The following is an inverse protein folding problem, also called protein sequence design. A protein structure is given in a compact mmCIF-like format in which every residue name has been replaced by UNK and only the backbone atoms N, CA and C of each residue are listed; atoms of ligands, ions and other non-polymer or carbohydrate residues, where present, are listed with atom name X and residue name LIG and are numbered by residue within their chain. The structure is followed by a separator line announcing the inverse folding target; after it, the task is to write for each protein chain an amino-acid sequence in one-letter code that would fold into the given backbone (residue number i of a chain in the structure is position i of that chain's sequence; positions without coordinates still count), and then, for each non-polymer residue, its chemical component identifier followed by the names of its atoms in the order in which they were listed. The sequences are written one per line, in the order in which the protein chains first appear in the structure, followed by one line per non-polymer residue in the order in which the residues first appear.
data_IF_821748040055
#
_entry.id   IF_821748040055
#
_cell.length_a   1.000
_cell.length_b   1.000
_cell.length_c   1.000
_cell.angle_alpha   90.00
_cell.angle_beta   90.00
_cell.angle_gamma   90.00
#
_symmetry.space_group_name_H-M   'P 1'
#
loop_
_entity.id
_entity.type
_entity.pdbx_description
1 polymer ?
#
# COMPACT_ATOMS: atom_id res chain seq x y z
N UNK A 1 -13.97 -0.17 -30.87
CA UNK A 1 -14.43 -1.49 -30.31
C UNK A 1 -13.99 -2.81 -31.47
N UNK A 2 -12.81 -2.76 -31.33
CA UNK A 2 -12.25 -3.93 -31.87
C UNK A 2 -10.95 -4.49 -30.50
N UNK A 3 -11.74 -5.94 -29.98
CA UNK A 3 -11.27 -6.47 -28.96
C UNK A 3 -10.08 -6.95 -29.18
N UNK A 4 -9.12 -6.14 -29.09
CA UNK A 4 -7.17 -6.78 -29.15
C UNK A 4 -7.30 -8.00 -28.39
N UNK A 5 -7.02 -9.44 -28.88
CA UNK A 5 -6.41 -10.03 -28.62
C UNK A 5 -5.41 -10.18 -27.83
N UNK A 6 -4.63 -9.45 -28.10
CA UNK A 6 -3.24 -9.09 -26.84
C UNK A 6 -3.98 -8.40 -25.51
N UNK A 7 -4.52 -7.31 -25.82
CA UNK A 7 -4.92 -7.29 -24.41
C UNK A 7 -5.46 -7.74 -23.55
N UNK A 8 -6.21 -9.36 -24.00
CA UNK A 8 -6.77 -10.45 -23.45
C UNK A 8 -5.69 -11.16 -22.69
N UNK A 9 -4.41 -11.29 -23.57
CA UNK A 9 -3.41 -12.04 -23.49
C UNK A 9 -2.92 -11.27 -22.47
N UNK A 10 -2.32 -10.07 -22.41
CA UNK A 10 -1.55 -9.29 -21.10
C UNK A 10 -2.37 -9.72 -20.07
N UNK A 11 -3.56 -9.52 -19.64
CA UNK A 11 -4.22 -9.28 -18.14
C UNK A 11 -4.09 -10.75 -18.14
N UNK A 12 -4.54 -11.94 -19.15
CA UNK A 12 -4.09 -13.12 -18.36
C UNK A 12 -2.74 -13.67 -17.93
N UNK A 13 -2.17 -13.03 -18.28
CA UNK A 13 -0.44 -12.88 -17.60
C UNK A 13 -0.49 -12.34 -16.38
N UNK A 14 -0.85 -11.30 -16.11
CA UNK A 14 -0.81 -10.83 -15.03
C UNK A 14 -1.92 -11.37 -14.03
N UNK A 15 -2.95 -11.89 -14.15
CA UNK A 15 -3.61 -12.88 -13.50
C UNK A 15 -2.99 -14.32 -12.89
N UNK A 16 -1.88 -14.90 -13.72
CA UNK A 16 -1.01 -15.49 -14.21
C UNK A 16 -0.06 -15.58 -12.87
N UNK A 17 0.57 -14.25 -12.89
CA UNK A 17 1.04 -13.29 -11.85
C UNK A 17 1.00 -13.44 -10.22
N UNK A 18 -0.55 -12.98 -10.42
CA UNK A 18 -1.42 -12.85 -8.84
C UNK A 18 -1.40 -14.21 -8.30
N UNK A 19 -1.94 -15.67 -8.95
CA UNK A 19 -2.16 -16.84 -8.74
C UNK A 19 -0.82 -18.00 -8.81
N UNK A 20 0.07 -17.46 -9.47
CA UNK A 20 1.58 -17.99 -9.00
C UNK A 20 1.77 -17.71 -7.87
N UNK A 21 1.87 -16.09 -7.61
CA UNK A 21 2.51 -15.60 -6.02
C UNK A 21 1.58 -16.16 -4.88
N UNK A 22 0.09 -16.53 -5.06
CA UNK A 22 -0.91 -16.84 -4.33
C UNK A 22 -0.55 -18.24 -3.86
N UNK A 23 -0.15 -19.22 -5.10
CA UNK A 23 0.15 -20.77 -4.93
C UNK A 23 1.08 -20.69 -4.39
N UNK A 24 2.31 -20.46 -4.74
CA UNK A 24 3.66 -20.43 -3.88
C UNK A 24 3.47 -19.88 -2.05
N UNK A 25 2.98 -19.12 -1.92
CA UNK A 25 2.68 -18.71 -0.75
C UNK A 25 1.38 -19.74 -0.05
N UNK A 26 0.65 -20.63 -0.82
CA UNK A 26 -0.45 -21.10 0.07
C UNK A 26 0.87 -22.77 0.47
N UNK A 27 1.36 -23.25 -0.80
CA UNK A 27 2.60 -24.23 -0.14
C UNK A 27 3.31 -23.99 0.75
N UNK A 28 3.45 -22.65 0.69
CA UNK A 28 4.74 -22.55 2.18
C UNK A 28 4.28 -22.24 3.22
N UNK A 29 2.61 -21.68 3.30
CA UNK A 29 2.17 -22.01 4.10
C UNK A 29 1.80 -23.53 5.05
N UNK A 30 1.34 -24.42 4.23
CA UNK A 30 1.69 -25.84 4.41
C UNK A 30 2.72 -26.59 5.05
N UNK A 31 3.85 -26.33 4.82
CA UNK A 31 5.00 -26.27 5.33
C UNK A 31 5.41 -25.99 6.50
N UNK A 32 6.25 -26.90 7.47
CA UNK A 32 6.49 -26.35 8.86
C UNK A 32 7.20 -25.02 9.45
N UNK A 33 7.04 -24.47 10.49
CA UNK A 33 7.36 -23.14 10.44
C UNK A 33 8.82 -23.18 10.68
N UNK A 34 10.04 -22.82 9.91
CA UNK A 34 11.23 -22.84 9.88
C UNK A 34 11.37 -21.61 10.55
N UNK A 35 12.08 -21.49 11.95
CA UNK A 35 12.87 -20.56 12.49
C UNK A 35 14.02 -19.80 12.01
N UNK A 36 14.45 -20.72 11.02
CA UNK A 36 16.03 -20.05 10.45
C UNK A 36 15.53 -19.05 9.46
N UNK A 37 15.84 -17.62 10.16
CA UNK A 37 15.98 -16.32 9.26
C UNK A 37 16.42 -16.61 7.77
N UNK A 38 17.29 -16.94 7.06
CA UNK A 38 17.84 -17.57 5.72
C UNK A 38 16.64 -17.48 5.00
N UNK A 39 16.02 -19.16 6.01
CA UNK A 39 14.70 -19.83 5.14
C UNK A 39 13.38 -19.21 4.85
N UNK A 40 13.55 -17.78 5.80
CA UNK A 40 12.20 -16.74 5.57
C UNK A 40 12.71 -15.92 4.65
N UNK A 41 13.65 -15.37 4.45
CA UNK A 41 14.23 -14.37 3.44
C UNK A 41 14.03 -15.37 1.95
N UNK A 42 14.63 -16.41 2.17
CA UNK A 42 14.16 -17.10 0.61
C UNK A 42 12.88 -17.78 0.64
N UNK A 43 12.23 -17.60 1.46
CA UNK A 43 9.80 -17.89 1.44
C UNK A 43 9.82 -16.93 0.46
N UNK A 44 10.22 -15.69 1.23
CA UNK A 44 9.66 -14.32 0.59
C UNK A 44 9.85 -14.01 -0.68
N UNK A 45 11.30 -14.09 -1.22
CA UNK A 45 11.95 -13.97 -2.63
C UNK A 45 10.95 -15.24 -3.22
N UNK A 46 10.80 -16.39 -3.24
CA UNK A 46 10.07 -17.14 -3.84
C UNK A 46 8.53 -16.86 -4.40
N UNK A 47 7.90 -15.98 -2.96
CA UNK A 47 6.41 -16.09 -3.14
C UNK A 47 6.19 -14.42 -3.84
N UNK A 48 7.42 -13.63 -3.67
CA UNK A 48 7.15 -12.16 -4.44
C UNK A 48 7.78 -12.44 -5.99
N UNK A 49 8.32 -13.68 -6.31
CA UNK A 49 8.79 -13.92 -7.62
C UNK A 49 7.65 -13.55 -8.61
N UNK A 50 6.63 -14.32 -8.97
CA UNK A 50 5.55 -14.18 -9.85
C UNK A 50 5.53 -13.00 -10.22
N UNK A 51 4.93 -12.55 -9.40
CA UNK A 51 4.00 -11.34 -9.24
C UNK A 51 5.16 -10.03 -9.75
N UNK A 52 6.40 -10.16 -9.10
CA UNK A 52 6.95 -8.95 -10.05
C UNK A 52 8.03 -9.34 -10.97
N UNK A 53 8.07 -10.22 -11.89
CA UNK A 53 8.36 -10.96 -12.59
C UNK A 53 7.57 -10.09 -13.87
N UNK A 54 5.95 -10.50 -14.02
CA UNK A 54 5.29 -9.99 -14.21
C UNK A 54 5.44 -8.36 -14.59
N UNK A 55 5.04 -7.97 -12.83
CA UNK A 55 4.94 -6.10 -13.38
C UNK A 55 6.90 -5.85 -13.93
N UNK A 56 7.90 -6.25 -13.72
CA UNK A 56 9.44 -5.86 -13.90
C UNK A 56 9.30 -5.99 -15.82
N UNK A 57 8.36 -7.39 -16.18
CA UNK A 57 8.35 -7.41 -17.92
C UNK A 57 7.52 -6.60 -18.56
N UNK A 58 7.03 -5.65 -17.79
CA UNK A 58 6.15 -4.80 -18.45
C UNK A 58 6.61 -3.89 -19.49
N UNK A 59 5.94 -3.32 -20.38
CA UNK A 59 6.46 -2.20 -21.00
C UNK A 59 6.81 -0.68 -20.21
N UNK A 60 7.61 0.52 -20.91
CA UNK A 60 7.62 1.74 -19.98
C UNK A 60 6.82 2.15 -20.57
N UNK A 61 5.25 2.16 -21.49
CA UNK A 61 4.26 3.04 -21.63
C UNK A 61 3.19 2.43 -20.19
N UNK A 62 3.14 1.57 -19.54
CA UNK A 62 2.56 0.78 -18.14
C UNK A 62 2.39 1.75 -17.15
N UNK A 63 1.78 2.55 -17.11
CA UNK A 63 1.61 3.04 -15.81
C UNK A 63 1.84 4.63 -15.79
N UNK A 64 1.43 5.63 -15.61
CA UNK A 64 1.85 7.63 -16.00
C UNK A 64 2.90 7.49 -15.67
N UNK A 65 3.34 7.28 -14.00
CA UNK A 65 4.74 7.25 -13.28
C UNK A 65 5.56 7.14 -14.13
N UNK A 66 5.85 5.96 -14.62
CA UNK A 66 6.62 4.53 -15.20
C UNK A 66 7.42 5.60 -16.70
N UNK A 67 5.93 6.08 -17.17
CA UNK A 67 6.17 6.86 -18.43
C UNK A 67 7.35 8.19 -18.12
N UNK A 68 6.54 8.99 -17.30
CA UNK A 68 6.94 9.87 -17.28
C UNK A 68 8.54 9.94 -16.42
N UNK A 69 9.20 8.95 -15.38
CA UNK A 69 10.02 8.31 -15.22
C UNK A 69 11.13 7.79 -15.99
N UNK A 70 10.90 7.25 -17.22
CA UNK A 70 11.25 7.08 -18.32
C UNK A 70 12.87 7.80 -18.81
N UNK A 71 12.73 9.05 -18.74
CA UNK A 71 14.39 9.79 -18.48
C UNK A 71 15.21 9.41 -17.53
N UNK A 72 14.58 8.82 -16.61
CA UNK A 72 15.69 8.52 -15.29
C UNK A 72 16.33 6.64 -16.03
N UNK A 73 15.75 5.98 -16.88
CA UNK A 73 15.80 4.52 -16.81
C UNK A 73 16.83 4.92 -18.18
N UNK A 74 16.54 5.87 -19.24
CA UNK A 74 17.57 6.17 -20.31
C UNK A 74 18.68 6.88 -19.74
N UNK A 75 19.28 7.50 -18.94
CA UNK A 75 20.19 8.03 -18.53
C UNK A 75 20.42 9.47 -18.74
N UNK A 76 19.14 10.27 -19.11
CA UNK A 76 19.16 11.58 -19.89
C UNK A 76 19.16 12.67 -18.15
N UNK A 77 19.91 12.62 -17.96
CA UNK A 77 20.44 13.45 -16.60
C UNK A 77 20.10 14.87 -16.25
N UNK A 78 19.84 15.49 -17.74
CA UNK A 78 19.98 17.27 -17.67
C UNK A 78 19.19 17.42 -17.16
N UNK A 79 17.51 17.15 -17.09
CA UNK A 79 16.61 17.83 -16.81
C UNK A 79 15.89 17.67 -14.97
N UNK A 80 17.22 17.24 -14.27
CA UNK A 80 16.50 16.83 -12.76
C UNK A 80 16.38 17.73 -11.77
N UNK A 81 14.73 17.66 -10.80
CA UNK A 81 14.73 19.08 -9.95
C UNK A 81 15.84 18.19 -9.01
N UNK A 82 16.65 19.11 -7.98
CA UNK A 82 17.65 19.20 -7.18
C UNK A 82 16.97 17.87 -5.94
N UNK A 83 15.26 17.54 -5.82
CA UNK A 83 14.90 17.50 -4.74
C UNK A 83 14.51 15.91 -4.51
N UNK A 84 14.81 15.31 -5.82
CA UNK A 84 14.63 14.15 -6.06
C UNK A 84 16.36 13.23 -5.67
N UNK A 85 16.98 14.20 -5.18
CA UNK A 85 18.79 13.53 -5.29
C UNK A 85 19.05 12.09 -5.23
N UNK A 86 18.37 11.47 -3.86
CA UNK A 86 18.85 10.21 -3.27
C UNK A 86 18.05 9.21 -4.30
N UNK A 87 16.79 9.23 -4.76
CA UNK A 87 16.17 8.33 -5.70
C UNK A 87 16.94 8.68 -6.93
N UNK A 88 17.09 9.99 -7.56
CA UNK A 88 18.03 10.07 -9.16
C UNK A 88 19.42 9.33 -9.06
N UNK A 89 20.46 9.59 -7.29
CA UNK A 89 21.19 9.21 -7.56
C UNK A 89 21.61 7.10 -7.47
N UNK A 90 20.29 6.57 -7.26
CA UNK A 90 20.37 5.36 -6.85
C UNK A 90 19.80 4.86 -8.63
N UNK A 91 18.89 5.81 -9.21
CA UNK A 91 18.34 5.19 -10.72
C UNK A 91 19.76 5.57 -11.02
N UNK A 92 20.65 6.30 -11.14
CA UNK A 92 22.11 6.67 -12.18
C UNK A 92 22.97 5.60 -11.78
N UNK A 93 23.05 4.77 -10.54
CA UNK A 93 23.65 4.09 -10.10
C UNK A 93 23.43 2.86 -10.68
N UNK A 94 22.29 2.20 -10.69
CA UNK A 94 21.12 1.06 -11.20
C UNK A 94 21.39 1.15 -12.62
N UNK A 95 21.55 2.87 -13.46
CA UNK A 95 21.75 2.91 -14.63
C UNK A 95 23.12 2.67 -15.17
N UNK A 96 23.96 2.76 -14.00
CA UNK A 96 25.25 2.71 -14.32
C UNK A 96 25.85 0.85 -14.04
N UNK A 97 25.19 0.51 -13.57
CA UNK A 97 25.59 -1.23 -13.26
C UNK A 97 24.83 -2.34 -14.25
N UNK A 98 23.63 -1.52 -14.90
CA UNK A 98 23.14 -2.43 -16.12
C UNK A 98 22.94 -2.22 -17.36
N UNK A 99 23.42 -0.85 -17.99
CA UNK A 99 23.50 0.05 -18.88
C UNK A 99 22.31 0.60 -18.99
N UNK A 100 22.38 1.55 -20.00
CA UNK A 100 20.97 2.90 -20.35
C UNK A 100 20.55 2.10 -21.04
N UNK A 101 20.38 1.16 -21.89
CA UNK A 101 19.07 0.66 -22.47
C UNK A 101 18.18 -0.69 -21.78
N UNK A 102 18.93 -0.53 -20.54
CA UNK A 102 17.81 -2.03 -20.46
C UNK A 102 17.15 -1.67 -18.73
N UNK A 103 15.76 -0.96 -19.12
CA UNK A 103 14.52 -0.05 -18.51
C UNK A 103 14.46 -1.46 -18.01
N UNK A 104 14.16 -2.49 -18.41
CA UNK A 104 13.11 -4.14 -17.81
C UNK A 104 14.39 -4.39 -16.77
N UNK A 105 15.39 -4.51 -16.33
CA UNK A 105 15.98 -5.06 -15.35
C UNK A 105 15.74 -4.10 -14.16
N UNK A 106 15.61 -2.55 -14.10
CA UNK A 106 15.26 -1.32 -13.15
C UNK A 106 13.79 -2.04 -13.02
N UNK A 107 13.17 -2.19 -13.57
CA UNK A 107 11.46 -2.14 -13.55
C UNK A 107 11.38 -3.65 -12.71
N UNK A 108 12.39 -4.84 -12.96
CA UNK A 108 12.45 -5.84 -12.49
C UNK A 108 12.69 -5.70 -11.04
N UNK A 109 13.93 -5.05 -10.67
CA UNK A 109 14.25 -4.51 -9.42
C UNK A 109 13.66 -3.90 -8.39
N UNK A 110 12.61 -3.08 -8.60
CA UNK A 110 12.00 -2.27 -7.93
C UNK A 110 10.60 -2.62 -7.45
N UNK A 111 9.98 -3.76 -8.76
CA UNK A 111 8.92 -4.47 -8.46
C UNK A 111 9.43 -5.16 -7.16
N UNK A 112 10.66 -6.30 -7.56
CA UNK A 112 11.16 -7.34 -6.70
C UNK A 112 10.76 -6.48 -5.52
N UNK A 113 11.94 -5.53 -5.56
CA UNK A 113 12.17 -4.91 -3.96
C UNK A 113 10.70 -5.05 -3.13
N UNK A 114 9.74 -3.92 -4.13
CA UNK A 114 8.17 -3.38 -3.05
C UNK A 114 7.47 -4.90 -3.02
N UNK A 115 7.54 -5.69 -3.58
CA UNK A 115 6.54 -6.55 -3.55
C UNK A 115 7.45 -7.48 -2.19
N UNK A 116 9.01 -7.73 -2.41
CA UNK A 116 9.56 -8.61 -1.25
C UNK A 116 9.52 -7.85 0.38
N UNK A 117 9.53 -6.62 0.09
CA UNK A 117 9.20 -5.95 1.81
C UNK A 117 8.19 -6.22 2.17
N UNK A 118 6.46 -6.34 1.04
CA UNK A 118 5.31 -6.14 1.43
C UNK A 118 5.41 -7.03 2.36
N UNK A 119 6.39 -8.63 1.29
CA UNK A 119 5.94 -10.17 2.07
C UNK A 119 6.66 -10.41 3.30
N UNK A 120 8.20 -9.89 3.15
CA UNK A 120 8.53 -10.51 3.92
C UNK A 120 8.49 -10.05 6.02
N UNK A 121 7.72 -8.83 5.32
CA UNK A 121 6.56 -7.83 6.42
C UNK A 121 5.65 -8.46 7.30
N UNK A 122 5.21 -9.91 6.30
CA UNK A 122 3.87 -10.29 7.12
C UNK A 122 4.98 -11.70 7.59
N UNK A 123 6.14 -12.15 7.11
CA UNK A 123 6.62 -13.24 8.25
C UNK A 123 6.73 -12.60 9.44
N UNK A 124 7.04 -11.63 9.41
CA UNK A 124 7.36 -10.99 10.92
C UNK A 124 6.38 -10.55 11.93
N UNK A 125 5.06 -10.89 11.33
CA UNK A 125 3.75 -10.90 11.98
C UNK A 125 3.38 -12.68 11.87
N UNK A 126 3.95 -13.77 11.71
CA UNK A 126 4.03 -14.73 11.86
C UNK A 126 2.22 -15.52 11.44
N UNK A 127 2.39 -15.02 10.07
CA UNK A 127 0.99 -15.35 9.81
C UNK A 127 0.88 -16.37 8.85
N UNK A 128 1.44 -17.80 9.27
CA UNK A 128 1.30 -19.00 8.82
C UNK A 128 0.09 -19.50 8.24
N UNK A 129 -1.05 -19.60 8.82
CA UNK A 129 -2.38 -19.34 8.47
C UNK A 129 -3.19 -19.21 7.23
N UNK A 130 -2.54 -17.86 6.82
CA UNK A 130 -3.22 -16.75 6.16
C UNK A 130 -2.46 -15.93 5.10
N UNK A 131 -0.76 -16.17 5.50
CA UNK A 131 -0.35 -15.63 4.06
C UNK A 131 -0.75 -15.85 2.86
N UNK A 132 -1.40 -16.96 2.74
CA UNK A 132 -1.93 -16.86 1.02
C UNK A 132 -3.19 -15.87 0.34
N UNK A 133 -4.04 -15.90 1.80
CA UNK A 133 -5.10 -14.55 1.45
C UNK A 133 -4.38 -13.23 1.41
N UNK A 134 -3.04 -12.64 2.77
CA UNK A 134 -2.79 -11.41 2.37
C UNK A 134 -2.08 -11.24 1.06
N UNK A 135 -1.35 -12.42 0.50
CA UNK A 135 -0.42 -12.51 -0.68
C UNK A 135 -1.57 -12.00 -2.05
N UNK A 136 -2.78 -12.70 -2.00
CA UNK A 136 -3.87 -12.35 -2.85
C UNK A 136 -4.30 -10.96 -2.62
N UNK A 137 -4.80 -10.46 -1.43
CA UNK A 137 -5.43 -9.26 -1.08
C UNK A 137 -4.39 -8.38 -1.93
N UNK A 138 -2.87 -8.52 -0.94
CA UNK A 138 -1.97 -6.93 -1.91
C UNK A 138 -1.98 -7.25 -3.17
N UNK A 139 -1.91 -8.31 -3.83
CA UNK A 139 -1.83 -8.55 -5.44
C UNK A 139 -3.21 -7.58 -6.39
N UNK A 140 -4.37 -7.99 -5.60
CA UNK A 140 -5.46 -7.43 -6.33
C UNK A 140 -5.69 -5.68 -6.27
N UNK A 141 -4.79 -5.49 -4.49
CA UNK A 141 -5.22 -4.12 -4.55
C UNK A 141 -4.23 -3.37 -5.16
N UNK A 142 -3.22 -3.65 -4.92
CA UNK A 142 -1.96 -3.07 -5.14
C UNK A 142 -0.73 -3.50 -5.97
N UNK A 143 -0.92 -4.30 -6.60
CA UNK A 143 0.08 -5.01 -7.93
C UNK A 143 -0.09 -4.36 -8.66
N UNK A 144 -0.92 -3.55 -9.36
CA UNK A 144 -1.12 -3.10 -10.77
C UNK A 144 -0.63 -1.21 -10.06
N UNK A 145 -0.99 -0.82 -9.17
CA UNK A 145 0.02 0.43 -8.62
C UNK A 145 1.36 0.07 -8.51
N UNK A 146 1.69 -0.73 -8.48
CA UNK A 146 3.43 -0.53 -8.48
C UNK A 146 3.57 -0.25 -9.87
N UNK A 147 2.99 -0.25 -10.65
CA UNK A 147 3.32 0.12 -12.26
C UNK A 147 3.22 1.77 -12.21
N UNK A 148 2.49 2.09 -11.53
CA UNK A 148 1.75 3.34 -11.63
C UNK A 148 2.26 4.47 -10.69
N UNK A 149 2.87 4.04 -9.41
CA UNK A 149 3.40 4.69 -8.14
C UNK A 149 4.52 3.83 -7.47
N UNK A 150 5.53 3.19 -8.15
CA UNK A 150 6.75 2.57 -8.08
C UNK A 150 7.26 2.72 -6.59
N UNK A 151 7.61 4.40 -6.88
CA UNK A 151 8.60 5.13 -5.40
C UNK A 151 7.62 4.88 -4.35
N UNK A 152 6.22 5.56 -3.94
CA UNK A 152 5.45 5.46 -3.08
C UNK A 152 5.22 4.21 -2.45
N UNK A 153 4.91 3.20 -3.30
CA UNK A 153 4.73 1.92 -3.24
C UNK A 153 5.72 1.14 -2.43
N UNK A 154 6.80 1.25 -2.66
CA UNK A 154 8.15 0.74 -2.27
C UNK A 154 8.57 1.45 -0.87
N UNK A 155 7.85 2.75 -0.45
CA UNK A 155 8.18 3.42 0.73
C UNK A 155 7.20 2.97 1.65
N UNK A 156 5.67 2.56 0.70
CA UNK A 156 4.70 1.34 1.34
C UNK A 156 5.11 0.44 2.24
N UNK A 157 5.77 -0.27 1.29
CA UNK A 157 6.41 -1.73 1.67
C UNK A 157 7.27 -1.67 2.59
N UNK A 158 8.29 -0.43 2.75
CA UNK A 158 9.25 0.17 3.90
C UNK A 158 8.39 0.45 4.95
N UNK A 159 7.21 1.32 4.86
CA UNK A 159 6.71 1.45 5.86
C UNK A 159 6.19 -0.01 6.59
N UNK A 160 5.40 -0.86 5.91
CA UNK A 160 4.82 -2.08 6.77
C UNK A 160 5.97 -2.75 7.04
N UNK A 161 7.08 -3.09 7.07
CA UNK A 161 8.34 -3.63 7.79
C UNK A 161 8.34 -2.63 8.97
N UNK A 162 8.57 -1.42 8.82
CA UNK A 162 8.66 -0.68 10.18
C UNK A 162 7.60 -0.82 11.55
N UNK A 163 6.21 -0.82 10.93
CA UNK A 163 5.09 -1.21 11.79
C UNK A 163 5.50 -2.90 12.63
N UNK A 164 5.98 -3.89 11.30
CA UNK A 164 6.31 -5.00 11.61
C UNK A 164 7.11 -5.18 12.69
N UNK A 165 8.58 -4.16 12.88
CA UNK A 165 9.20 -4.04 13.47
C UNK A 165 9.11 -3.51 15.11
N UNK A 166 7.82 -2.51 15.13
CA UNK A 166 7.75 -1.56 16.01
C UNK A 166 6.48 -3.39 16.78
N UNK A 167 5.85 -3.78 16.05
CA UNK A 167 5.19 -4.92 16.86
C UNK A 167 5.91 -6.01 17.41
N UNK A 168 6.82 -5.95 17.30
CA UNK A 168 7.97 -6.94 17.55
C UNK A 168 9.11 -6.40 18.82
N UNK A 169 8.94 -4.98 18.93
CA UNK A 169 9.05 -4.53 19.88
C UNK A 169 10.69 -3.86 19.73
N UNK A 170 11.08 -3.92 18.36
CA UNK A 170 12.87 -3.86 17.55
C UNK A 170 12.58 -2.44 17.12
N UNK A 171 12.59 -1.25 18.19
CA UNK A 171 12.29 0.13 17.94
C UNK A 171 13.36 0.86 16.99
N UNK A 172 13.95 0.18 17.12
CA UNK A 172 15.77 1.02 16.12
C UNK A 172 14.89 0.95 14.97
N UNK A 173 15.44 -0.88 14.39
CA UNK A 173 15.22 -0.91 13.59
C UNK A 173 13.83 -0.92 12.62
N UNK A 174 12.60 -0.65 13.68
CA UNK A 174 11.61 0.36 12.99
C UNK A 174 11.55 1.93 12.18
N UNK A 175 12.58 2.72 13.06
CA UNK A 175 12.86 3.84 13.16
C UNK A 175 14.04 3.60 11.60
N UNK A 176 14.65 2.70 11.59
CA UNK A 176 15.36 2.98 10.29
C UNK A 176 14.87 2.38 9.40
N UNK A 177 14.06 1.63 8.84
CA UNK A 177 12.86 1.34 8.01
C UNK A 177 12.00 2.92 7.49
N UNK A 178 11.28 4.07 8.58
CA UNK A 178 10.88 5.36 8.45
C UNK A 178 12.04 5.77 7.63
N UNK A 179 13.22 6.05 8.13
CA UNK A 179 13.98 6.83 7.53
C UNK A 179 14.69 6.58 6.03
N UNK A 180 14.50 5.39 6.04
CA UNK A 180 14.87 4.73 4.21
C UNK A 180 13.40 5.12 3.10
N UNK A 181 12.42 4.39 4.20
CA UNK A 181 11.13 4.97 3.43
C UNK A 181 10.97 6.17 3.48
N UNK A 182 11.14 7.48 3.95
CA UNK A 182 11.18 8.71 3.99
C UNK A 182 12.09 8.76 2.92
N UNK A 183 13.15 8.80 2.40
CA UNK A 183 14.39 8.92 1.46
C UNK A 183 13.64 8.23 0.05
N UNK A 184 12.64 7.52 0.34
CA UNK A 184 12.58 6.67 -1.40
C UNK A 184 11.36 7.97 -1.55
N UNK A 185 10.31 8.05 -0.79
CA UNK A 185 9.08 8.75 -0.58
C UNK A 185 8.74 9.89 0.61
N UNK A 186 8.29 11.16 0.54
CA UNK A 186 8.40 11.95 1.80
C UNK A 186 7.22 11.28 2.59
N UNK A 187 6.24 10.89 2.28
CA UNK A 187 4.90 10.74 2.59
C UNK A 187 4.94 9.80 3.85
N UNK A 188 5.49 9.21 3.83
CA UNK A 188 6.34 8.14 4.44
C UNK A 188 6.60 8.37 6.10
N UNK A 189 7.42 9.90 6.07
CA UNK A 189 7.66 10.65 7.71
C UNK A 189 5.99 10.96 8.09
N UNK A 190 5.55 11.47 7.22
CA UNK A 190 4.03 12.30 7.53
C UNK A 190 3.11 10.96 8.11
N UNK A 191 2.71 10.36 7.48
CA UNK A 191 2.16 8.63 8.10
C UNK A 191 2.91 7.84 9.35
N UNK A 192 3.48 8.04 9.26
CA UNK A 192 4.87 7.34 10.46
C UNK A 192 3.94 8.31 11.89
N UNK A 193 4.14 9.73 11.82
CA UNK A 193 3.76 10.44 12.61
C UNK A 193 2.79 10.27 13.04
N UNK A 194 1.16 10.05 11.96
CA UNK A 194 -0.31 9.60 11.76
C UNK A 194 -0.22 8.15 12.86
N UNK A 195 0.70 6.92 12.28
CA UNK A 195 1.02 5.92 13.04
C UNK A 195 0.83 5.96 14.53
N UNK A 196 1.97 6.65 14.95
CA UNK A 196 2.64 7.06 16.49
C UNK A 196 1.10 7.47 17.08
N UNK A 197 0.83 8.29 16.75
CA UNK A 197 -0.25 8.86 17.24
C UNK A 197 -1.67 7.99 17.60
N UNK A 198 -1.77 7.14 16.67
CA UNK A 198 -2.88 6.04 16.79
C UNK A 198 -2.22 5.04 18.06
N UNK A 199 -1.76 4.71 18.33
CA UNK A 199 -0.52 4.19 19.02
C UNK A 199 -0.14 4.76 20.63
N UNK A 200 -0.17 5.94 20.14
CA UNK A 200 -0.38 6.75 21.65
C UNK A 200 -2.03 7.04 22.21
N UNK A 201 -2.79 6.87 21.41
CA UNK A 201 -4.21 7.03 22.09
C UNK A 201 -4.60 5.83 22.26
N UNK A 202 -4.27 4.50 21.98
CA UNK A 202 -4.71 3.01 22.20
C UNK A 202 -4.13 3.09 23.91
N UNK A 203 -2.58 3.29 23.91
CA UNK A 203 -2.14 3.52 25.45
C UNK A 203 -2.87 4.43 26.10
N UNK A 204 -3.47 5.41 25.84
CA UNK A 204 -4.66 6.68 26.79
C UNK A 204 -5.23 5.59 27.56
N UNK A 205 -5.59 6.58 28.57
CA UNK A 205 -6.98 6.20 29.44
C UNK A 205 -8.18 5.95 28.58
N UNK A 206 -8.55 6.93 27.40
CA UNK A 206 -9.33 7.05 25.93
C UNK A 206 -9.42 5.82 25.53
N UNK A 207 -8.03 4.93 25.65
CA UNK A 207 -8.32 3.75 24.27
C UNK A 207 -8.78 2.25 25.35
N UNK A 208 -9.61 2.14 26.41
CA UNK A 208 -10.28 1.61 26.55
C UNK A 208 -11.65 1.70 26.06
N UNK A 209 -11.62 1.48 24.64
CA UNK A 209 -12.69 0.83 23.55
C UNK A 209 -12.88 -0.48 24.41
N UNK A 210 -14.01 -0.57 25.07
CA UNK A 210 -14.60 -1.93 25.77
C UNK A 210 -15.74 -1.99 24.98
N UNK A 211 -15.68 -2.69 23.94
CA UNK A 211 -17.05 -3.34 23.00
C UNK A 211 -17.10 -4.64 24.06
N UNK A 212 -18.42 -3.87 24.97
CA UNK A 212 -18.66 -5.49 25.42
C UNK A 212 -20.36 -6.05 24.82
N UNK A 213 -20.25 -6.90 24.80
CA UNK A 213 -21.09 -7.73 24.28
C UNK A 213 -22.04 -7.60 24.90
N UNK A 214 -23.33 -6.90 25.29
CA UNK A 214 -24.65 -7.48 25.33
C UNK A 214 -24.93 -9.19 25.68
N UNK A 215 -25.40 -9.57 26.20
CA UNK A 215 -25.55 -11.10 25.98
C UNK A 215 -26.58 -11.46 24.81
N UNK A 216 -27.41 -10.30 24.71
CA UNK A 216 -28.78 -10.09 23.69
C UNK A 216 -27.98 -9.57 22.58
N UNK A 217 -28.88 -9.81 21.21
CA UNK A 217 -28.46 -10.07 19.94
C UNK A 217 -28.62 -8.50 19.48
N UNK A 218 -28.23 -7.72 20.15
CA UNK A 218 -28.24 -6.05 19.81
C UNK A 218 -26.47 -5.78 19.36
N UNK A 219 -26.45 -5.55 18.45
CA UNK A 219 -25.17 -4.83 17.36
C UNK A 219 -25.12 -3.06 18.09
N UNK A 220 -24.60 -3.14 19.39
CA UNK A 220 -24.27 -1.78 20.19
C UNK A 220 -22.60 -1.32 19.89
N UNK A 221 -22.47 -0.55 19.11
CA UNK A 221 -21.17 0.00 19.24
C UNK A 221 -21.03 0.88 20.17
N UNK A 222 -20.39 0.89 21.36
CA UNK A 222 -20.45 2.03 22.16
C UNK A 222 -18.79 2.07 22.12
N UNK A 223 -18.33 2.69 21.54
CA UNK A 223 -17.08 3.86 21.31
C UNK A 223 -17.19 5.00 21.94
N UNK A 224 -16.37 5.00 23.15
CA UNK A 224 -16.15 5.45 23.90
C UNK A 224 -16.45 7.21 23.36
N UNK A 225 -17.09 7.51 23.98
CA UNK A 225 -17.56 9.29 23.35
C UNK A 225 -16.60 9.94 22.88
N UNK A 226 -15.91 10.08 24.59
CA UNK A 226 -14.66 10.94 24.34
C UNK A 226 -13.65 10.53 23.49
N UNK A 227 -13.35 9.38 22.84
CA UNK A 227 -12.11 8.49 22.17
C UNK A 227 -12.98 8.94 20.86
N UNK A 228 -14.46 9.12 20.56
CA UNK A 228 -14.74 9.21 19.10
C UNK A 228 -15.32 10.83 18.64
N UNK A 229 -14.95 12.03 19.75
CA UNK A 229 -14.96 12.90 19.76
C UNK A 229 -13.45 13.24 19.82
N UNK A 230 -12.51 12.74 20.54
CA UNK A 230 -11.06 13.32 20.49
C UNK A 230 -10.88 12.80 18.87
N UNK A 231 -11.10 11.71 18.50
CA UNK A 231 -10.87 10.82 17.00
C UNK A 231 -11.37 12.24 15.99
N UNK A 232 -12.59 12.59 16.31
CA UNK A 232 -13.59 13.57 15.45
C UNK A 232 -12.35 14.82 15.28
N UNK A 233 -12.19 15.03 16.38
CA UNK A 233 -11.13 16.62 16.76
C UNK A 233 -10.11 16.81 16.07
N UNK A 234 -9.40 15.43 16.11
CA UNK A 234 -8.23 15.14 15.65
C UNK A 234 -7.90 15.01 14.33
N UNK A 235 -9.33 14.45 13.42
CA UNK A 235 -9.63 14.40 11.97
C UNK A 235 -10.29 15.58 11.50
N UNK A 236 -10.52 16.58 12.30
CA UNK A 236 -11.01 17.98 11.73
C UNK A 236 -10.12 18.78 12.10
N UNK A 237 -8.79 18.81 13.65
CA UNK A 237 -7.74 19.65 12.81
C UNK A 237 -6.94 19.24 11.81
N UNK A 238 -6.55 18.26 11.40
CA UNK A 238 -5.78 17.57 10.81
C UNK A 238 -6.41 18.16 9.55
N UNK A 239 -7.77 18.27 8.85
CA UNK A 239 -8.43 18.37 7.70
C UNK A 239 -8.33 19.55 8.00
N UNK A 240 -8.48 20.26 8.85
CA UNK A 240 -8.66 22.28 8.99
C UNK A 240 -7.21 22.56 8.78
N UNK A 241 -6.11 21.59 8.88
CA UNK A 241 -4.72 22.09 9.46
C UNK A 241 -4.35 21.88 8.12
N UNK A 242 -4.35 20.49 7.03
CA UNK A 242 -4.33 20.44 5.95
C UNK A 242 -5.12 21.36 4.68
N UNK A 243 -6.11 21.47 4.83
CA UNK A 243 -6.82 22.14 4.15
C UNK A 243 -6.54 23.60 4.03
N UNK A 244 -6.18 24.10 5.40
CA UNK A 244 -5.88 25.76 5.26
C UNK A 244 -5.16 26.51 4.16
N UNK A 245 -5.79 27.09 3.47
CA UNK A 245 -4.97 28.31 2.68
C UNK A 245 -3.24 28.28 2.83
N UNK A 246 -2.79 29.22 4.18
CA UNK A 246 -2.09 29.70 4.74
C UNK A 246 -1.08 28.06 4.94
N UNK A 247 -0.95 27.38 5.06
CA UNK A 247 -0.67 25.59 5.05
C UNK A 247 -0.56 25.09 3.76
N UNK A 248 -1.30 24.92 2.54
CA UNK A 248 -0.63 24.97 1.07
C UNK A 248 0.13 25.65 0.65
N UNK A 249 -0.19 27.23 0.99
CA UNK A 249 0.65 27.99 0.35
C UNK A 249 2.22 27.94 1.55
N UNK A 250 2.41 27.68 2.50
CA UNK A 250 3.46 27.52 2.94
C UNK A 250 4.28 26.53 2.43
N UNK A 251 3.59 25.16 2.09
CA UNK A 251 3.82 23.89 1.51
C UNK A 251 4.67 24.51 0.08
N UNK A 252 3.72 25.27 -0.69
CA UNK A 252 4.30 25.64 -2.26
C UNK A 252 5.54 26.86 -1.80
N UNK A 253 5.87 27.35 -0.86
CA UNK A 253 6.82 28.24 -0.62
C UNK A 253 8.13 27.16 -0.24
N UNK A 254 8.18 26.29 -0.06
CA UNK A 254 9.09 25.30 0.54
C UNK A 254 9.44 24.22 -0.19
N UNK A 255 8.34 23.87 -0.40
CA UNK A 255 8.45 22.76 -1.74
C UNK A 255 8.79 23.46 -3.00
N UNK A 256 9.73 22.67 -3.68
CA UNK A 256 10.01 23.19 -4.86
C UNK A 256 8.84 23.30 -6.18
N UNK A 257 8.81 23.83 -7.00
CA UNK A 257 8.12 24.33 -8.16
C UNK A 257 7.66 23.19 -8.77
N UNK A 258 8.40 21.99 -9.07
CA UNK A 258 8.39 20.99 -9.72
C UNK A 258 6.68 20.24 -9.05
N UNK A 259 7.17 20.22 -7.38
CA UNK A 259 5.84 19.62 -6.79
C UNK A 259 5.08 20.72 -6.06
N UNK A 260 4.94 21.99 -6.43
CA UNK A 260 4.04 23.06 -6.07
C UNK A 260 2.48 22.89 -6.54
N UNK A 261 3.08 22.26 -7.58
CA UNK A 261 1.94 21.24 -8.69
C UNK A 261 0.66 20.49 -8.03
N UNK A 262 1.53 19.62 -7.43
CA UNK A 262 0.70 18.93 -6.29
C UNK A 262 -0.42 19.56 -5.27
N UNK A 263 0.09 20.86 -4.86
CA UNK A 263 -0.32 21.51 -3.90
C UNK A 263 -0.91 22.85 -4.07
N UNK A 264 -1.47 22.90 -5.73
CA UNK A 264 -2.31 23.47 -6.63
C UNK A 264 -3.30 23.73 -7.33
N UNK A 265 -3.44 21.87 -7.33
CA UNK A 265 -4.28 21.40 -8.41
C UNK A 265 -5.45 21.13 -7.11
N UNK A 266 -6.52 21.92 -7.48
CA UNK A 266 -7.93 21.39 -7.25
C UNK A 266 -8.56 20.50 -8.17
N UNK A 267 -8.16 19.70 -8.35
CA UNK A 267 -8.60 18.32 -9.34
C UNK A 267 -10.18 18.24 -9.45
N UNK A 268 -10.55 18.47 -10.84
CA UNK A 268 -11.65 17.51 -11.58
C UNK A 268 -11.31 15.93 -12.02
N UNK A 269 -10.27 15.43 -10.79
CA UNK A 269 -9.59 14.12 -11.11
C UNK A 269 -11.28 12.99 -10.92
N UNK A 270 -11.33 12.28 -11.84
CA UNK A 270 -12.36 10.79 -11.44
C UNK A 270 -13.13 10.55 -10.62
N UNK A 271 -14.06 10.83 -10.77
CA UNK A 271 -15.24 9.72 -10.00
C UNK A 271 -14.99 10.60 -7.85
N UNK A 272 -15.75 11.63 -8.08
CA UNK A 272 -15.83 12.60 -6.78
C UNK A 272 -16.77 11.89 -6.29
N UNK A 273 -16.67 11.52 -4.83
CA UNK A 273 -17.77 10.42 -4.44
C UNK A 273 -17.80 9.22 -3.87
N UNK A 274 -18.06 8.63 -5.76
CA UNK A 274 -17.34 7.41 -6.15
C UNK A 274 -15.99 6.74 -5.01
N UNK A 275 -15.11 7.61 -5.30
CA UNK A 275 -13.76 7.01 -5.47
C UNK A 275 -12.97 6.74 -3.45
N UNK A 276 -14.48 7.72 -3.24
CA UNK A 276 -14.16 7.55 -1.72
C UNK A 276 -15.00 6.43 -0.85
N UNK A 277 -15.98 5.50 -2.00
CA UNK A 277 -17.16 4.77 -1.28
C UNK A 277 -15.91 3.46 -1.60
N UNK A 278 -15.31 3.38 -3.17
CA UNK A 278 -14.45 2.85 -3.59
C UNK A 278 -13.28 2.01 -2.50
N UNK A 279 -12.39 3.02 -2.47
CA UNK A 279 -11.71 3.46 -1.67
C UNK A 279 -11.83 2.64 0.00
N UNK A 280 -12.26 3.00 0.39
CA UNK A 280 -13.23 2.69 1.77
C UNK A 280 -13.67 1.48 1.67
N UNK A 281 -14.10 0.62 0.88
CA UNK A 281 -14.47 -0.64 0.71
C UNK A 281 -13.40 -1.65 1.67
N UNK A 282 -12.63 -1.70 1.39
CA UNK A 282 -11.11 -2.22 1.59
C UNK A 282 -11.21 -2.37 3.75
N UNK A 283 -11.88 -1.20 3.94
CA UNK A 283 -12.34 -1.48 5.33
C UNK A 283 -13.21 -1.74 5.96
N UNK A 284 -14.42 -2.13 5.31
CA UNK A 284 -15.43 -2.96 5.32
C UNK A 284 -15.39 -4.00 6.50
N UNK A 285 -14.43 -4.82 5.70
CA UNK A 285 -14.21 -6.23 6.87
C UNK A 285 -13.72 -5.56 7.95
N UNK A 286 -12.81 -5.04 7.94
CA UNK A 286 -12.25 -4.98 8.81
C UNK A 286 -12.86 -4.00 10.07
N UNK A 287 -13.61 -3.02 9.97
CA UNK A 287 -15.26 -3.40 10.68
C UNK A 287 -15.70 -4.20 11.08
N UNK A 288 -15.83 -5.74 10.60
CA UNK A 288 -16.55 -6.65 11.43
C UNK A 288 -15.43 -7.45 11.93
N UNK A 289 -13.98 -7.61 11.63
CA UNK A 289 -13.25 -8.58 12.54
C UNK A 289 -12.40 -7.63 13.64
N UNK A 290 -12.96 -6.20 13.51
CA UNK A 290 -12.29 -5.48 14.83
C UNK A 290 -12.36 -6.03 16.48
N UNK A 291 -13.61 -6.50 16.60
CA UNK A 291 -13.85 -7.55 17.53
C UNK A 291 -12.76 -8.57 17.98
N UNK A 292 -12.05 -9.28 16.94
CA UNK A 292 -10.84 -10.14 16.83
C UNK A 292 -9.01 -9.54 17.60
N UNK A 293 -9.50 -8.17 17.37
CA UNK A 293 -8.09 -7.35 17.92
C UNK A 293 -7.69 -7.23 19.20
N UNK A 294 -6.58 -8.22 19.79
CA UNK A 294 -6.52 -8.54 21.00
C UNK A 294 -5.80 -7.68 21.64
N UNK A 295 -4.73 -7.60 20.54
CA UNK A 295 -3.01 -7.34 21.17
C UNK A 295 -3.19 -5.65 20.55
N UNK A 296 -2.33 -4.78 21.51
CA UNK A 296 -1.79 -2.99 21.42
C UNK A 296 -1.59 -2.78 19.45
N UNK A 297 -0.81 -3.90 19.42
CA UNK A 297 -0.22 -3.70 17.69
C UNK A 297 -1.80 -3.48 16.88
N UNK A 298 -2.93 -4.77 17.00
CA UNK A 298 -3.60 -4.88 16.30
C UNK A 298 -4.64 -3.89 16.08
N UNK A 299 -4.87 -3.14 17.76
CA UNK A 299 -5.94 -1.99 17.37
C UNK A 299 -5.06 -0.92 17.12
N UNK A 300 -3.89 -0.48 17.29
CA UNK A 300 -3.07 0.20 16.80
C UNK A 300 -3.11 0.25 15.11
N UNK A 301 -3.00 -0.82 14.36
CA UNK A 301 -2.80 -0.91 13.21
C UNK A 301 -4.73 -0.71 12.09
N UNK A 302 -5.91 -1.21 13.49
CA UNK A 302 -7.14 -0.92 13.25
C UNK A 302 -7.31 0.85 13.08
N UNK A 303 -7.25 1.34 14.32
CA UNK A 303 -7.36 2.69 14.32
C UNK A 303 -6.48 3.68 12.83
N UNK A 304 -5.30 3.13 13.01
CA UNK A 304 -4.07 3.50 12.08
C UNK A 304 -5.33 3.51 10.26
N UNK A 305 -6.18 1.82 10.30
CA UNK A 305 -6.64 1.60 8.76
C UNK A 305 -8.23 2.89 8.89
N UNK A 306 -8.82 3.26 9.79
CA UNK A 306 -9.35 4.34 9.85
C UNK A 306 -9.15 5.40 8.94
N UNK A 307 -8.29 5.61 9.12
CA UNK A 307 -7.43 7.41 8.13
C UNK A 307 -7.41 7.06 6.45
N UNK A 308 -7.64 6.13 6.08
CA UNK A 308 -7.90 5.64 4.49
C UNK A 308 -9.21 6.48 4.05
N UNK A 309 -10.65 6.66 4.38
CA UNK A 309 -11.81 7.53 4.40
C UNK A 309 -11.08 9.08 4.68
N UNK A 310 -10.37 9.23 5.48
CA UNK A 310 -9.52 10.89 5.99
C UNK A 310 -8.77 11.41 4.77
N UNK A 311 -7.39 10.48 4.37
CA UNK A 311 -6.53 10.61 3.45
C UNK A 311 -7.65 11.12 2.14
N UNK A 312 -7.81 10.17 1.71
CA UNK A 312 -9.17 9.92 0.24
C UNK A 312 -9.94 11.28 0.26
N UNK A 313 -10.81 11.78 0.95
CA UNK A 313 -11.29 13.33 1.55
C UNK A 313 -9.92 14.33 1.40
N UNK A 314 -9.37 14.47 2.05
CA UNK A 314 -8.00 14.92 1.66
C UNK A 314 -7.53 15.37 0.87
N UNK A 315 -7.71 13.91 -0.03
CA UNK A 315 -7.00 14.27 -1.84
C UNK A 315 -8.17 15.03 -2.38
N UNK A 316 -9.27 15.16 -2.00
CA UNK A 316 -9.80 16.40 -2.92
C UNK A 316 -9.17 17.83 -2.85
N UNK A 317 -8.32 17.57 -1.72
CA UNK A 317 -7.69 19.02 -1.61
C UNK A 317 -6.43 19.12 -2.45
N UNK A 318 -5.44 17.94 -2.06
CA UNK A 318 -4.11 17.77 -2.93
C UNK A 318 -4.03 16.13 -3.40
N UNK A 319 -3.80 15.95 -4.40
CA UNK A 319 -2.88 15.46 -4.44
C UNK A 319 -1.82 14.42 -3.94
N UNK A 320 -0.88 15.00 -3.42
CA UNK A 320 0.00 14.82 -1.85
C UNK A 320 -1.00 13.92 -1.00
N UNK A 321 -2.24 15.03 -0.61
CA UNK A 321 -2.91 13.92 0.49
C UNK A 321 -3.08 12.79 0.01
N UNK A 322 -4.05 12.51 -1.22
CA UNK A 322 -4.54 11.83 -1.76
C UNK A 322 -3.64 10.23 -1.58
N UNK A 323 -2.43 10.53 -1.94
CA UNK A 323 -1.42 9.52 -2.17
C UNK A 323 -1.21 8.75 -0.57
N UNK A 324 -0.90 9.56 0.75
CA UNK A 324 -1.27 8.60 1.81
C UNK A 324 -2.30 7.85 2.16
N UNK A 325 -3.39 7.68 1.62
CA UNK A 325 -4.58 6.53 1.77
C UNK A 325 -3.98 5.32 1.73
N UNK A 326 -2.69 4.96 0.76
CA UNK A 326 -2.28 3.81 0.39
C UNK A 326 -1.43 2.74 1.36
N UNK A 327 -0.76 3.65 2.80
CA UNK A 327 -0.67 3.15 3.57
C UNK A 327 -1.37 2.89 4.68
N UNK A 328 -2.78 3.53 4.85
CA UNK A 328 -3.02 2.63 6.28
C UNK A 328 -3.85 1.23 5.14
N UNK A 329 -4.30 1.42 4.26
CA UNK A 329 -4.84 0.28 3.10
C UNK A 329 -4.09 -1.05 3.32
N UNK A 330 -2.73 -0.42 2.88
CA UNK A 330 -2.10 -1.68 3.05
C UNK A 330 -1.86 -2.15 4.64
N UNK A 331 -1.95 -1.53 5.30
CA UNK A 331 -1.75 -2.11 6.89
C UNK A 331 -3.05 -2.87 7.31
N UNK A 332 -4.31 -2.10 6.83
CA UNK A 332 -5.29 -3.25 6.79
C UNK A 332 -5.46 -4.40 6.00
N UNK A 333 -4.67 -4.93 5.26
CA UNK A 333 -4.41 -5.82 4.75
C UNK A 333 -3.93 -6.79 5.32
N UNK A 334 -2.65 -6.30 5.75
CA UNK A 334 -1.51 -7.14 6.55
C UNK A 334 -2.59 -7.65 7.88
N UNK A 335 -3.63 -6.30 8.61
CA UNK A 335 -4.14 -6.76 9.60
C UNK A 335 -4.85 -7.79 8.92
N UNK A 336 -5.58 -7.92 7.95
CA UNK A 336 -6.30 -9.19 7.41
C UNK A 336 -5.90 -10.42 7.50
N UNK A 337 -4.22 -10.61 7.50
CA UNK A 337 -3.56 -11.74 7.58
C UNK A 337 -3.49 -12.04 9.22
N UNK A 338 -3.73 -11.07 9.74
CA UNK A 338 -3.22 -11.36 11.60
C UNK A 338 -4.60 -11.90 11.95
N UNK A 339 -5.77 -10.86 11.34
CA UNK A 339 -6.43 -11.83 12.17
C UNK A 339 -7.77 -12.98 11.52
N UNK A 340 -7.58 -12.82 10.30
CA UNK A 340 -8.04 -13.98 9.85
C UNK A 340 -7.28 -15.33 10.24
N UNK A 341 -5.92 -15.41 10.58
CA UNK A 341 -5.42 -16.74 11.03
C UNK A 341 -6.09 -17.20 12.70
N UNK A 342 -6.92 -16.94 13.12
CA UNK A 342 -7.40 -16.54 14.69
C UNK A 342 -8.83 -17.72 14.41
N UNK A 343 -8.50 -18.53 15.33
CA UNK A 343 -9.46 -20.19 15.13
C UNK A 343 -11.09 -19.63 15.75
N UNK A 344 -11.60 -18.44 16.15
CA UNK A 344 -12.55 -18.07 16.52
C UNK A 344 -13.63 -17.23 15.81
N UNK A 345 -12.18 -16.63 14.05
CA UNK A 345 -12.62 -16.38 12.87
C UNK A 345 -13.40 -16.87 11.88
N UNK A 346 -14.64 -16.79 11.47
CA UNK A 346 -14.93 -17.83 10.62
C UNK A 346 -14.72 -17.90 9.54
N UNK A 347 -14.61 -19.13 8.92
CA UNK A 347 -13.92 -19.40 7.71
C UNK A 347 -14.59 -17.99 6.32
N UNK A 348 -15.95 -17.85 6.39
CA UNK A 348 -16.32 -17.46 5.08
C UNK A 348 -15.84 -15.74 4.96
N UNK A 349 -15.44 -15.29 6.35
CA UNK A 349 -14.64 -13.79 6.39
C UNK A 349 -13.65 -13.81 5.58
N UNK A 350 -12.79 -15.03 5.17
CA UNK A 350 -11.80 -14.91 4.35
C UNK A 350 -12.53 -14.68 3.01
N UNK A 351 -13.38 -15.26 2.33
CA UNK A 351 -13.78 -15.31 1.14
C UNK A 351 -14.65 -13.86 1.15
N UNK A 352 -15.30 -13.26 2.27
CA UNK A 352 -15.95 -11.99 1.90
C UNK A 352 -14.33 -10.56 1.77
N UNK A 353 -13.50 -11.49 2.58
CA UNK A 353 -12.04 -9.90 2.37
C UNK A 353 -11.66 -10.42 0.48
N UNK A 354 -11.49 -11.54 0.31
CA UNK A 354 -11.26 -11.98 -1.26
C UNK A 354 -12.16 -10.98 -2.28
N UNK A 355 -13.67 -11.22 -1.92
CA UNK A 355 -14.40 -10.58 -2.75
C UNK A 355 -14.77 -9.56 -2.46
N UNK A 356 -14.21 -8.78 -1.42
CA UNK A 356 -13.79 -7.11 -1.56
C UNK A 356 -12.98 -6.85 -2.44
N UNK A 357 -11.15 -7.49 -1.76
CA UNK A 357 -10.68 -7.38 -2.49
C UNK A 357 -10.52 -7.51 -4.57
N UNK A 358 -11.52 -8.54 -4.59
CA UNK A 358 -11.32 -8.79 -6.33
C UNK A 358 -12.47 -7.51 -6.49
N UNK A 359 -13.52 -7.53 -6.10
CA UNK A 359 -14.02 -6.32 -6.65
C UNK A 359 -13.81 -5.32 -6.70
N UNK A 360 -13.13 -4.56 -5.56
CA UNK A 360 -12.11 -3.46 -5.97
C UNK A 360 -10.76 -3.51 -7.12
N UNK A 361 -10.47 -4.95 -7.31
CA UNK A 361 -9.42 -5.02 -8.51
C UNK A 361 -10.59 -4.47 -9.81
N UNK A 362 -11.39 -5.33 -10.08
CA UNK A 362 -12.22 -5.10 -11.31
C UNK A 362 -12.80 -3.98 -11.09
N UNK A 363 -13.38 -3.22 -10.43
CA UNK A 363 -14.66 -1.55 -10.43
C UNK A 363 -12.89 -1.13 -10.80
N UNK A 364 -11.83 -0.58 -9.95
CA UNK A 364 -10.49 0.23 -9.91
C UNK A 364 -10.12 -0.07 -11.21
N UNK A 365 -9.40 -1.30 -11.42
CA UNK A 365 -8.43 -0.99 -12.33
C UNK A 365 -9.06 -1.34 -14.04
N UNK A 366 -10.18 -2.77 -13.81
CA UNK A 366 -10.91 -2.56 -15.83
C UNK A 366 -11.69 -1.78 -16.09
N UNK A 367 -12.54 -1.04 -15.24
CA UNK A 367 -13.54 -0.25 -15.40
C UNK A 367 -13.10 1.37 -15.48
N UNK A 368 -12.55 1.49 -14.18
CA UNK A 368 -12.23 3.16 -13.90
C UNK A 368 -10.51 3.74 -14.50
N UNK A 369 -10.20 2.79 -15.27
CA UNK A 369 -8.79 2.64 -15.93
C UNK A 369 -7.91 3.95 -15.20
N UNK A 370 -6.85 2.86 -13.90
CA UNK A 370 -6.29 3.53 -13.68
C UNK A 370 -4.67 4.23 -14.35
N UNK A 371 -4.88 5.52 -14.71
CA UNK A 371 -3.86 5.98 -15.06
C UNK A 371 -2.84 5.11 -16.19
N UNK A 372 -3.34 4.48 -17.06
CA UNK A 372 -2.48 3.61 -18.02
C UNK A 372 -2.01 2.49 -17.61
N UNK A 373 -2.01 2.20 -16.22
CA UNK A 373 -1.50 0.95 -15.84
C UNK A 373 -2.46 -0.32 -16.63
N UNK A 374 -3.53 -0.47 -17.57
CA UNK A 374 -4.51 -1.02 -17.69
C UNK A 374 -5.02 -0.26 -19.30
N UNK A 375 -5.58 -0.58 -20.40
CA UNK A 375 -4.86 -2.55 -20.31
C UNK A 375 -3.44 -2.48 -20.33
N UNK A 376 -2.86 -3.91 -19.86
CA UNK A 376 -1.34 -4.27 -19.45
C UNK A 376 -0.58 -4.72 -20.76
N UNK A 377 0.61 -3.63 -20.83
CA UNK A 377 1.24 -4.32 -22.24
C UNK A 377 2.55 -5.15 -21.85
N UNK A 378 3.47 -5.94 -22.04
CA UNK A 378 4.56 -6.60 -22.21
C UNK A 378 5.70 -6.06 -23.09
N UNK A 379 6.96 -6.13 -22.39
CA UNK A 379 8.15 -5.59 -22.82
C UNK A 379 7.92 -6.20 -24.65
N UNK A 380 7.56 -7.41 -24.76
CA UNK A 380 7.78 -8.27 -25.90
C UNK A 380 7.05 -7.68 -27.08
N UNK A 381 5.75 -7.35 -26.49
CA UNK A 381 4.45 -7.10 -27.09
C UNK A 381 4.78 -6.05 -28.19
N UNK A 382 6.11 -4.69 -28.24
CA UNK A 382 5.90 -3.88 -29.20
C UNK A 382 7.20 -3.97 -29.82
N UNK A 383 7.87 -5.76 -30.05
CA UNK A 383 8.77 -5.56 -30.70
C UNK A 383 8.86 -6.35 -31.93
N UNK A 384 7.18 -6.98 -31.82
CA UNK A 384 6.89 -7.57 -33.37
C UNK A 384 6.73 -6.38 -34.80
#
# INVERSE_FOLDING_TARGET
MISDASNVYSNVLYLVGILGSFLVAYFFQKLTPNKIKIAQIFKSFLIASPMSIVLGLRSISVGYDTYMYSHYFFGKLEALPKTEFLFSQSMVLLNRMFGSDNYTIMLLFFSYATVFFAFYAIEKFNTNNSRAVYVLSYCLIFGLCITDQFRQLLGCSLFLMAIAYFSNEKRIRGILYVIIGTFTHSTVLVVALVYLVCGLIEKSEFGNVRVQFSKENSMGFTLNPKALIFFGFVIVVLILFFTSSSFLDFLINIVPINYSQYFTTRLNQESVGFGLVLDSMIIIPMIFLHKYCTTHHERTIFLFGLFVPVFRLCGYMSYFLYRMLYYPELAVLMLYGVLLRKQNVPNYMKVIVILICALFYYINYMYLNNHGAFPYEFYFEKRG
#
